data_IF_137186455482
#
_entry.id   IF_137186455482
#
_cell.length_a   1.000
_cell.length_b   1.000
_cell.length_c   1.000
_cell.angle_alpha   90.00
_cell.angle_beta   90.00
_cell.angle_gamma   90.00
#
_symmetry.space_group_name_H-M   'P 1'
#
loop_
_entity.id
_entity.type
_entity.pdbx_description
1 polymer ?
#
# COMPACT_ATOMS: atom_id res chain seq x y z
N UNK A 1 1.27 14.51 -14.92
CA UNK A 1 1.10 14.70 -14.11
C UNK A 1 -0.52 14.96 -13.89
N UNK A 2 -1.22 14.57 -14.85
CA UNK A 2 -2.78 14.69 -16.17
C UNK A 2 -3.33 13.92 -15.32
N UNK A 3 -3.14 12.82 -14.87
CA UNK A 3 -4.05 12.21 -13.49
C UNK A 3 -4.58 12.29 -12.09
N UNK A 4 -3.34 13.43 -11.66
CA UNK A 4 -3.40 13.32 -10.20
C UNK A 4 -5.06 14.58 -9.76
N UNK A 5 -5.87 14.32 -9.03
CA UNK A 5 -6.87 15.03 -8.52
C UNK A 5 -6.16 15.55 -7.33
N UNK A 6 -6.08 16.75 -7.25
CA UNK A 6 -5.76 17.20 -5.17
C UNK A 6 -6.51 17.25 -4.55
N UNK A 7 -6.95 16.44 -3.38
CA UNK A 7 -7.39 17.14 -2.67
C UNK A 7 -7.55 18.40 -2.17
N UNK A 8 -8.74 19.05 -1.75
CA UNK A 8 -9.04 20.69 -1.51
C UNK A 8 -9.47 21.02 -0.34
N UNK A 9 -10.17 21.95 0.10
CA UNK A 9 -10.82 22.37 1.04
C UNK A 9 -12.31 22.22 1.15
N UNK A 10 -12.69 22.51 -0.09
CA UNK A 10 -14.30 22.08 -0.69
C UNK A 10 -14.40 20.52 0.05
N UNK A 11 -13.56 19.63 -0.05
CA UNK A 11 -13.82 17.99 -0.12
C UNK A 11 -13.50 17.63 1.12
N UNK A 12 -12.44 18.63 2.08
CA UNK A 12 -12.40 18.70 3.36
C UNK A 12 -13.60 19.13 4.38
N UNK A 13 -14.05 20.21 3.90
CA UNK A 13 -15.27 20.59 4.59
C UNK A 13 -16.23 19.63 4.41
N UNK A 14 -16.70 19.21 2.73
CA UNK A 14 -17.83 18.14 2.94
C UNK A 14 -17.41 16.93 4.20
N UNK A 15 -16.20 16.28 4.10
CA UNK A 15 -15.76 15.38 4.87
C UNK A 15 -15.61 15.62 6.44
N UNK A 16 -15.40 16.61 7.26
CA UNK A 16 -15.09 17.15 8.24
C UNK A 16 -16.41 17.47 9.09
N UNK A 17 -16.04 16.52 10.28
CA UNK A 17 -17.63 16.79 11.28
C UNK A 17 -16.82 17.31 12.59
N UNK A 18 -17.24 18.32 12.59
CA UNK A 18 -16.67 19.39 13.74
C UNK A 18 -17.36 19.26 14.82
N UNK A 19 -16.89 19.24 16.25
CA UNK A 19 -18.02 19.19 16.94
C UNK A 19 -17.36 19.98 17.97
N UNK A 20 -17.88 20.92 19.07
CA UNK A 20 -17.10 21.91 19.87
C UNK A 20 -16.37 21.23 20.89
N UNK A 21 -15.66 22.31 21.26
CA UNK A 21 -14.48 21.51 22.28
C UNK A 21 -13.19 20.29 21.96
N UNK A 22 -13.12 19.93 20.61
CA UNK A 22 -12.55 19.16 20.22
C UNK A 22 -12.40 19.29 19.10
N UNK A 23 -10.89 18.69 18.54
CA UNK A 23 -10.03 19.01 17.55
C UNK A 23 -9.58 17.60 16.72
N UNK A 24 -9.82 17.99 15.42
CA UNK A 24 -9.89 17.17 14.31
C UNK A 24 -8.25 16.70 13.50
N UNK A 25 -7.90 15.49 13.37
CA UNK A 25 -7.08 15.49 12.62
C UNK A 25 -7.00 16.02 11.18
N UNK A 26 -8.21 16.24 10.25
CA UNK A 26 -8.44 16.88 8.90
C UNK A 26 -8.36 18.57 9.43
N UNK A 27 -8.25 18.89 10.73
CA UNK A 27 -8.32 20.59 11.11
C UNK A 27 -7.14 20.62 10.72
N UNK A 28 -6.20 20.21 10.85
CA UNK A 28 -3.99 20.43 11.04
C UNK A 28 -3.29 19.50 9.96
N UNK A 29 -3.88 18.96 8.96
CA UNK A 29 -3.18 18.52 7.76
C UNK A 29 -2.91 19.70 7.19
N UNK A 30 -1.97 19.24 6.42
CA UNK A 30 -1.59 20.16 4.71
C UNK A 30 -2.19 20.11 3.71
N UNK A 31 -2.77 20.76 3.22
CA UNK A 31 -3.21 20.71 1.80
C UNK A 31 -2.35 21.62 0.45
N UNK A 32 -2.38 21.19 -0.65
CA UNK A 32 -2.03 21.70 -1.85
C UNK A 32 -2.62 22.92 -2.49
N UNK A 33 -2.55 23.94 -2.91
CA UNK A 33 -3.87 25.07 -3.58
C UNK A 33 -3.76 24.60 -5.15
N UNK A 34 -2.20 24.09 -5.69
CA UNK A 34 -2.40 24.27 -7.21
C UNK A 34 -2.20 23.18 -7.38
N UNK A 35 -1.62 22.42 -8.88
CA UNK A 35 -0.87 21.07 -9.52
C UNK A 35 -0.06 21.76 -10.05
N UNK A 36 0.17 23.35 -9.99
CA UNK A 36 2.06 23.22 -10.81
C UNK A 36 3.25 23.12 -10.12
N UNK A 37 3.95 22.41 -10.45
CA UNK A 37 5.52 22.13 -9.91
C UNK A 37 5.00 21.47 -8.75
N UNK A 38 4.48 20.54 -8.68
CA UNK A 38 3.88 19.87 -7.65
C UNK A 38 6.09 19.45 -6.56
N UNK A 39 6.58 19.08 -7.13
CA UNK A 39 7.92 18.55 -6.53
C UNK A 39 8.36 20.14 -5.49
N UNK A 40 8.50 21.22 -6.54
CA UNK A 40 8.78 22.06 -5.59
C UNK A 40 8.23 22.70 -4.70
N UNK A 41 6.71 22.21 -4.49
CA UNK A 41 5.80 22.64 -3.25
C UNK A 41 6.24 21.40 -2.36
N UNK A 42 6.20 20.13 -2.65
CA UNK A 42 6.74 19.41 -1.75
C UNK A 42 8.10 19.46 -1.27
N UNK A 43 9.02 19.65 -2.05
CA UNK A 43 10.24 20.04 -1.46
C UNK A 43 9.74 20.98 -0.21
N UNK A 44 9.30 22.53 -0.35
CA UNK A 44 9.37 23.41 0.50
C UNK A 44 8.11 23.36 1.51
N UNK A 45 7.55 22.17 1.87
CA UNK A 45 6.61 22.09 2.81
C UNK A 45 7.48 21.51 4.42
N UNK A 46 7.43 21.31 5.05
CA UNK A 46 7.60 21.60 6.78
C UNK A 46 6.87 20.07 6.91
N UNK A 47 6.07 18.97 6.03
CA UNK A 47 5.31 17.67 5.90
C UNK A 47 6.65 16.41 6.29
N UNK A 48 6.35 15.74 6.83
CA UNK A 48 7.38 14.03 6.91
C UNK A 48 6.60 13.03 6.16
N UNK A 49 5.55 13.40 5.67
CA UNK A 49 4.36 12.56 5.05
C UNK A 49 3.34 12.80 3.89
N UNK A 50 3.17 12.15 3.09
CA UNK A 50 2.34 12.29 2.26
C UNK A 50 1.47 11.26 1.68
N UNK A 51 0.52 11.71 2.20
CA UNK A 51 -1.05 10.66 1.69
C UNK A 51 -1.41 10.88 -0.43
N UNK A 52 -1.57 9.90 -0.51
CA UNK A 52 -1.73 9.55 -1.74
C UNK A 52 -3.00 8.20 -1.76
N UNK A 53 -4.11 8.40 -2.84
CA UNK A 53 -5.25 7.26 -2.69
C UNK A 53 -4.19 7.04 -4.36
N UNK A 54 -5.20 5.49 -4.28
CA UNK A 54 -4.91 4.82 -5.81
C UNK A 54 -6.29 4.22 -5.82
N UNK A 55 -7.60 5.00 -6.22
CA UNK A 55 -8.37 4.37 -6.12
C UNK A 55 -8.90 3.32 -7.69
N UNK A 56 -8.25 2.08 -7.86
CA UNK A 56 -8.54 1.61 -8.86
C UNK A 56 -8.72 -0.12 -8.07
N UNK A 57 -8.79 -1.22 -9.37
CA UNK A 57 -9.03 -2.50 -8.49
C UNK A 57 -8.82 -3.05 -10.01
N UNK A 58 -7.85 -2.89 -11.23
CA UNK A 58 -7.74 -2.87 -12.62
C UNK A 58 -6.80 -4.32 -12.40
N UNK A 59 -5.56 -3.85 -11.56
CA UNK A 59 -4.66 -5.26 -11.52
C UNK A 59 -4.77 -6.87 -10.64
N UNK A 60 -6.35 -5.93 -9.99
CA UNK A 60 -7.36 -7.33 -9.28
C UNK A 60 -8.12 -7.99 -10.15
N UNK A 61 -8.62 -7.26 -11.02
CA UNK A 61 -9.17 -7.85 -12.24
C UNK A 61 -8.23 -8.61 -13.08
N UNK A 62 -7.54 -8.24 -13.16
CA UNK A 62 -6.13 -8.98 -14.43
C UNK A 62 -5.59 -10.04 -13.71
N UNK A 63 -5.65 -10.24 -12.49
CA UNK A 63 -5.71 -11.12 -11.62
C UNK A 63 -6.60 -12.60 -11.38
N UNK A 64 -7.67 -12.64 -12.16
CA UNK A 64 -9.21 -12.85 -11.96
C UNK A 64 -9.72 -12.58 -10.16
N UNK A 65 -9.18 -11.71 -9.83
CA UNK A 65 -9.54 -11.46 -8.49
C UNK A 65 -10.83 -10.76 -8.28
N UNK A 66 -11.35 -10.75 -6.76
CA UNK A 66 -13.00 -9.68 -7.25
C UNK A 66 -12.42 -8.23 -6.60
N UNK A 67 -12.98 -7.49 -7.50
CA UNK A 67 -13.11 -5.72 -7.92
C UNK A 67 -13.83 -5.42 -5.92
N UNK A 68 -13.05 -3.85 -5.93
CA UNK A 68 -14.32 -3.60 -4.85
C UNK A 68 -12.37 -2.22 -4.19
N UNK A 69 -11.57 -2.59 -4.55
CA UNK A 69 -9.93 -1.77 -4.09
C UNK A 69 -10.71 -0.47 -4.19
N UNK A 70 -10.73 -0.33 -5.53
CA UNK A 70 -10.98 1.12 -5.69
C UNK A 70 -11.88 2.31 -4.67
N UNK A 71 -12.73 1.46 -3.47
CA UNK A 71 -13.53 2.42 -2.49
C UNK A 71 -12.32 2.42 -1.11
N UNK A 72 -11.32 1.96 -1.37
CA UNK A 72 -10.81 1.70 -0.03
C UNK A 72 -10.18 3.47 0.65
N UNK A 73 -9.61 4.13 -0.60
CA UNK A 73 -9.64 5.87 -0.43
C UNK A 73 -10.78 6.59 0.04
N UNK A 74 -11.78 6.61 -0.15
CA UNK A 74 -12.51 7.31 0.35
C UNK A 74 -13.46 6.62 1.51
N UNK A 75 -13.16 5.44 1.71
CA UNK A 75 -13.45 5.10 3.17
C UNK A 75 -12.62 5.20 4.50
N UNK A 76 -11.22 5.45 3.79
CA UNK A 76 -10.02 5.54 5.22
C UNK A 76 -10.50 7.46 4.78
N UNK A 77 -10.71 8.21 4.08
CA UNK A 77 -10.91 9.58 4.36
C UNK A 77 -11.84 9.82 5.13
N UNK A 78 -13.22 9.29 5.13
CA UNK A 78 -14.47 9.30 5.86
C UNK A 78 -14.01 9.39 7.47
N UNK A 79 -13.00 8.54 7.63
CA UNK A 79 -12.66 8.27 8.62
C UNK A 79 -11.24 8.80 9.59
N UNK A 80 -10.49 9.08 8.68
CA UNK A 80 -9.03 9.52 9.30
C UNK A 80 -9.22 10.79 9.82
N UNK A 81 -9.78 11.75 8.22
CA UNK A 81 -9.99 13.07 8.81
C UNK A 81 -11.11 13.33 10.15
N UNK A 82 -11.20 12.73 10.91
CA UNK A 82 -12.24 12.58 11.79
C UNK A 82 -11.78 12.00 13.34
N UNK A 83 -10.75 11.50 12.90
CA UNK A 83 -10.70 11.11 15.02
C UNK A 83 -9.52 12.58 15.36
N UNK A 84 -9.41 11.96 16.45
CA UNK A 84 -8.69 13.27 17.52
C UNK A 84 -7.66 13.49 16.40
N UNK A 85 -6.99 15.40 16.71
CA UNK A 85 -5.80 15.08 16.79
C UNK A 85 -5.47 15.70 18.16
N UNK A 86 -4.13 14.77 18.61
CA UNK A 86 -3.68 15.19 19.72
C UNK A 86 -2.48 14.71 19.73
N UNK A 87 -1.42 14.08 21.21
CA UNK A 87 0.26 14.69 20.71
C UNK A 87 0.47 13.11 19.76
N UNK A 88 0.35 12.02 19.88
CA UNK A 88 0.23 10.74 18.85
C UNK A 88 0.56 11.34 17.33
N UNK A 89 -0.79 12.01 16.69
CA UNK A 89 -1.17 11.42 15.76
C UNK A 89 -0.77 12.42 14.73
N UNK A 90 0.48 13.62 15.03
CA UNK A 90 0.88 14.25 14.25
C UNK A 90 0.34 14.82 13.10
N UNK A 91 -0.74 15.35 13.22
CA UNK A 91 -1.62 16.20 12.02
C UNK A 91 -0.91 16.44 10.97
N UNK A 92 -0.18 17.69 11.54
CA UNK A 92 0.73 19.03 11.38
C UNK A 92 1.62 18.37 10.36
N UNK A 93 2.43 16.96 10.81
CA UNK A 93 3.66 16.66 9.71
C UNK A 93 2.99 15.84 8.60
N UNK A 94 1.73 15.94 8.00
CA UNK A 94 0.61 15.30 7.44
C UNK A 94 0.40 16.21 6.23
N UNK A 95 0.63 15.82 4.95
CA UNK A 95 0.15 16.19 3.78
C UNK A 95 -0.84 15.35 3.06
N UNK A 96 -2.27 15.64 3.35
CA UNK A 96 -3.23 15.04 2.07
C UNK A 96 -3.07 15.28 0.91
N UNK A 97 -2.00 14.77 -0.39
CA UNK A 97 -2.21 15.37 -1.52
C UNK A 97 -3.33 15.20 -2.57
N UNK A 98 -4.28 13.60 -2.58
CA UNK A 98 -5.56 13.61 -3.16
C UNK A 98 -5.27 11.89 -3.96
N UNK A 99 -5.44 12.17 -4.77
CA UNK A 99 -5.61 10.56 -5.66
C UNK A 99 -4.95 10.38 -6.80
N UNK A 100 -5.31 9.66 -7.73
CA UNK A 100 -4.52 9.36 -9.13
C UNK A 100 -6.00 8.81 -9.85
N UNK A 101 -6.41 9.67 -10.43
CA UNK A 101 -7.75 9.49 -11.27
C UNK A 101 -7.94 8.35 -12.14
N UNK A 102 -8.11 7.18 -11.67
CA UNK A 102 -8.64 5.89 -13.03
C UNK A 102 -9.10 5.98 -13.42
N UNK A 103 -10.74 6.48 -13.28
CA UNK A 103 -12.17 5.67 -13.52
C UNK A 103 -12.02 5.41 -15.02
N UNK A 104 -11.40 6.84 -15.94
CA UNK A 104 -11.74 6.03 -17.69
C UNK A 104 -10.57 4.88 -17.67
N UNK A 105 -9.59 4.43 -16.98
CA UNK A 105 -9.15 3.12 -17.12
C UNK A 105 -10.08 1.94 -16.24
N UNK A 106 -10.77 2.15 -15.63
CA UNK A 106 -11.68 1.43 -14.76
C UNK A 106 -13.31 0.90 -15.66
N UNK A 107 -13.40 2.14 -16.06
CA UNK A 107 -14.41 1.70 -17.06
C UNK A 107 -14.64 0.98 -18.14
N UNK A 108 -13.08 1.13 -18.93
CA UNK A 108 -12.85 0.21 -19.36
C UNK A 108 -12.61 -1.21 -19.25
N UNK A 109 -12.34 -1.75 -18.09
CA UNK A 109 -12.23 -2.84 -17.82
C UNK A 109 -13.53 -3.55 -17.11
N UNK A 110 -14.64 -2.39 -16.52
CA UNK A 110 -15.95 -3.04 -16.33
C UNK A 110 -16.65 -3.20 -17.57
N UNK A 111 -16.17 -3.27 -18.63
CA UNK A 111 -16.77 -3.80 -19.67
C UNK A 111 -16.18 -4.88 -20.42
N UNK A 112 -15.19 -5.22 -19.51
CA UNK A 112 -14.57 -6.68 -20.48
C UNK A 112 -15.23 -7.88 -19.73
N UNK A 113 -14.80 -9.03 -20.87
CA UNK A 113 -15.24 -10.12 -20.04
C UNK A 113 -14.31 -11.39 -19.90
N UNK A 114 -14.41 -11.70 -18.41
CA UNK A 114 -13.29 -11.81 -17.71
C UNK A 114 -12.76 -13.35 -17.89
N UNK A 115 -13.91 -13.75 -18.26
CA UNK A 115 -13.62 -15.51 -18.73
C UNK A 115 -12.78 -15.30 -20.49
N UNK A 116 -12.40 -14.01 -21.19
CA UNK A 116 -12.26 -13.81 -22.45
C UNK A 116 -10.40 -13.67 -22.16
N UNK A 117 -9.67 -14.57 -22.96
CA UNK A 117 -8.45 -14.16 -22.88
C UNK A 117 -8.14 -13.02 -23.21
N UNK A 118 -8.41 -12.61 -23.99
CA UNK A 118 -8.42 -10.96 -25.08
C UNK A 118 -8.53 -9.79 -23.63
N UNK A 119 -9.81 -10.25 -23.12
CA UNK A 119 -9.84 -8.91 -22.06
C UNK A 119 -8.84 -9.35 -21.16
N UNK A 120 -8.57 -9.84 -20.47
CA UNK A 120 -7.62 -9.94 -19.64
C UNK A 120 -6.00 -9.66 -20.16
N UNK A 121 -5.57 -9.59 -21.54
CA UNK A 121 -4.51 -9.31 -22.17
C UNK A 121 -4.92 -7.58 -22.12
N UNK A 122 -5.84 -7.00 -22.01
CA UNK A 122 -6.24 -5.85 -22.26
C UNK A 122 -6.33 -5.45 -21.06
N UNK A 123 -6.80 -5.79 -19.90
CA UNK A 123 -6.70 -5.08 -18.38
C UNK A 123 -5.05 -5.55 -17.56
N UNK A 124 -4.38 -6.31 -18.38
CA UNK A 124 -3.18 -6.38 -17.94
C UNK A 124 -2.29 -5.46 -18.31
N UNK A 125 -2.37 -5.00 -20.51
CA UNK A 125 -1.88 -3.56 -20.75
C UNK A 125 -2.22 -2.40 -19.69
N UNK A 126 -3.79 -2.51 -19.10
CA UNK A 126 -4.04 -1.09 -18.75
C UNK A 126 -2.92 -0.69 -17.50
N UNK A 127 -3.16 -1.94 -16.80
CA UNK A 127 -2.02 -2.01 -15.31
C UNK A 127 -1.03 -1.35 -15.43
N UNK A 128 -0.22 -1.81 -17.44
CA UNK A 128 1.10 -1.00 -17.20
C UNK A 128 1.19 0.66 -17.69
N UNK A 129 -0.06 0.71 -17.86
CA UNK A 129 -0.39 2.53 -18.20
C UNK A 129 -0.59 2.73 -16.97
N UNK A 130 -1.21 2.32 -15.53
CA UNK A 130 -1.25 2.64 -14.47
C UNK A 130 0.18 2.86 -13.89
N UNK A 131 1.11 2.12 -13.71
CA UNK A 131 2.33 1.87 -13.37
C UNK A 131 2.98 2.92 -13.48
N UNK A 132 2.97 3.66 -14.39
CA UNK A 132 3.92 4.79 -15.18
C UNK A 132 3.53 6.03 -13.79
N UNK A 133 1.98 6.08 -13.73
CA UNK A 133 1.60 7.49 -13.18
C UNK A 133 1.49 6.92 -11.92
N UNK A 134 1.81 5.59 -11.26
CA UNK A 134 2.14 5.48 -9.87
C UNK A 134 3.58 5.64 -9.64
N UNK A 135 4.29 5.38 -10.81
CA UNK A 135 5.75 5.34 -10.40
C UNK A 135 6.05 7.30 -10.58
N UNK A 136 5.91 7.65 -11.54
CA UNK A 136 5.62 8.80 -11.50
C UNK A 136 5.45 9.88 -10.03
N UNK A 137 4.24 9.65 -9.63
CA UNK A 137 3.99 10.09 -8.16
C UNK A 137 4.58 10.20 -7.27
N UNK A 138 4.93 8.96 -7.04
CA UNK A 138 5.96 8.48 -6.09
C UNK A 138 7.64 8.44 -5.63
N UNK A 139 7.83 8.95 -7.49
CA UNK A 139 9.20 9.13 -7.16
C UNK A 139 9.44 10.83 -6.92
N UNK A 140 8.47 11.47 -7.38
CA UNK A 140 8.27 13.13 -7.01
C UNK A 140 7.96 12.78 -5.50
N UNK A 141 6.91 12.33 -4.73
CA UNK A 141 7.42 12.45 -3.83
C UNK A 141 8.37 12.19 -2.56
N UNK A 142 8.80 10.86 -3.13
CA UNK A 142 10.75 10.20 -2.42
C UNK A 142 11.60 11.51 -3.04
N UNK A 143 11.81 12.09 -4.08
CA UNK A 143 12.65 12.84 -4.24
C UNK A 143 12.84 13.92 -3.58
N UNK A 144 11.27 14.66 -3.24
CA UNK A 144 11.66 15.87 -2.22
C UNK A 144 11.64 15.06 -0.66
N UNK A 145 12.51 14.69 0.02
CA UNK A 145 12.81 13.62 0.69
C UNK A 145 11.45 13.38 1.55
N UNK A 146 9.95 13.36 1.44
CA UNK A 146 9.21 13.01 1.61
C UNK A 146 8.53 11.48 1.83
N UNK A 147 7.90 11.02 2.64
CA UNK A 147 7.53 9.34 2.84
C UNK A 147 6.04 9.23 2.08
N UNK A 148 6.12 8.52 1.00
CA UNK A 148 4.44 8.31 0.53
C UNK A 148 3.90 7.16 1.65
N UNK A 149 2.23 7.20 1.78
CA UNK A 149 1.48 6.64 2.93
C UNK A 149 0.52 6.33 1.29
N UNK A 150 0.54 5.03 0.60
CA UNK A 150 -0.25 4.99 -0.26
C UNK A 150 -1.52 4.31 -0.12
N UNK A 151 -2.70 4.48 -0.02
CA UNK A 151 -3.82 3.51 0.32
C UNK A 151 -4.54 3.10 -1.31
N UNK A 152 -4.65 1.78 -1.12
CA UNK A 152 -5.31 0.97 -2.72
C UNK A 152 -3.87 0.98 -3.82
N UNK A 153 -4.48 0.99 -4.78
CA UNK A 153 -5.74 0.00 -4.86
C UNK A 153 -5.44 -1.63 -4.84
N UNK A 154 -5.57 -2.21 -6.32
CA UNK A 154 -4.58 -3.38 -5.79
C UNK A 154 -2.98 -3.74 -5.39
N UNK A 155 -2.64 -5.00 -5.06
CA UNK A 155 -0.82 -4.66 -5.04
C UNK A 155 -0.24 -4.55 -6.05
N UNK A 156 -0.91 -4.35 -7.16
CA UNK A 156 -0.54 -4.16 -8.82
C UNK A 156 0.60 -2.95 -8.15
N UNK A 157 0.05 -2.41 -7.51
CA UNK A 157 0.51 -0.83 -7.35
C UNK A 157 1.97 -0.66 -6.58
N UNK A 158 2.43 -2.01 -5.90
CA UNK A 158 3.62 -2.23 -5.60
C UNK A 158 5.06 -1.94 -6.53
N UNK A 159 4.57 -2.56 -7.75
CA UNK A 159 5.68 -2.15 -8.90
C UNK A 159 6.08 -0.84 -8.92
N UNK A 160 5.03 -0.28 -9.30
CA UNK A 160 5.13 1.73 -9.36
C UNK A 160 5.62 2.35 -8.28
N UNK A 161 5.23 1.80 -6.65
CA UNK A 161 5.64 1.96 -5.66
C UNK A 161 7.23 2.19 -5.27
N UNK A 162 7.98 0.38 -5.97
CA UNK A 162 9.16 -0.01 -5.97
C UNK A 162 10.22 0.80 -6.55
N UNK A 163 9.43 0.78 -8.03
CA UNK A 163 10.54 1.40 -9.23
C UNK A 163 10.23 2.82 -9.18
N UNK A 164 9.24 3.90 -8.03
CA UNK A 164 9.40 5.60 -8.02
C UNK A 164 10.29 5.48 -6.97
N UNK A 165 10.11 5.07 -5.90
CA UNK A 165 11.31 4.93 -4.98
C UNK A 165 12.73 4.54 -5.24
N UNK A 166 13.07 3.69 -5.83
CA UNK A 166 14.03 3.36 -6.51
C UNK A 166 14.55 4.49 -7.26
N UNK A 167 14.00 4.90 -8.66
CA UNK A 167 14.42 6.48 -9.08
C UNK A 167 14.93 7.29 -8.18
N UNK A 168 13.75 7.74 -7.67
CA UNK A 168 14.20 8.67 -6.85
C UNK A 168 15.51 8.75 -6.13
N UNK A 169 15.73 7.73 -5.33
CA UNK A 169 16.52 7.18 -4.53
C UNK A 169 18.32 7.06 -5.21
N UNK A 170 17.94 6.77 -6.93
CA UNK A 170 18.43 6.17 -7.72
C UNK A 170 19.60 4.77 -7.04
N UNK A 171 18.63 4.12 -6.47
CA UNK A 171 19.40 3.03 -6.15
C UNK A 171 18.14 1.91 -5.58
N UNK A 172 18.68 0.67 -6.07
CA UNK A 172 17.44 -0.97 -5.70
C UNK A 172 17.30 -0.30 -4.15
N UNK A 173 15.79 -1.06 -3.63
CA UNK A 173 15.42 -0.67 -2.29
C UNK A 173 14.99 -2.25 -2.13
N UNK A 174 14.67 -2.39 -0.66
CA UNK A 174 14.47 -3.57 0.08
C UNK A 174 13.11 -3.74 -0.01
N UNK A 175 11.87 -4.81 0.33
CA UNK A 175 10.85 -4.34 0.47
C UNK A 175 10.58 -5.53 1.52
N UNK A 176 9.57 -5.16 2.99
CA UNK A 176 8.92 -6.14 3.30
C UNK A 176 7.79 -6.12 3.17
N UNK A 177 6.97 -7.81 2.64
CA UNK A 177 5.57 -7.82 2.55
C UNK A 177 4.88 -8.59 3.65
N UNK A 178 3.69 -7.83 4.34
CA UNK A 178 2.72 -8.43 5.18
C UNK A 178 1.99 -8.94 4.46
N UNK A 179 1.66 -10.37 3.99
CA UNK A 179 0.81 -10.95 2.77
C UNK A 179 0.73 -12.34 3.03
N UNK A 180 0.09 -13.11 2.60
CA UNK A 180 -0.55 -14.56 2.51
C UNK A 180 0.05 -14.98 1.34
N UNK A 181 0.15 -14.12 0.00
CA UNK A 181 0.86 -14.52 -1.16
C UNK A 181 1.64 -14.06 -1.21
N UNK A 182 2.77 -14.60 -2.08
CA UNK A 182 4.12 -13.85 -2.50
C UNK A 182 3.99 -12.88 -3.20
N UNK A 183 3.22 -12.67 -4.27
CA UNK A 183 3.35 -11.64 -5.18
C UNK A 183 4.35 -11.82 -5.93
N UNK A 184 4.85 -12.91 -6.30
CA UNK A 184 5.84 -13.35 -6.93
C UNK A 184 5.49 -14.33 -8.16
N UNK A 185 4.37 -13.91 -8.44
CA UNK A 185 4.07 -14.99 -10.11
C UNK A 185 4.70 -14.44 -10.96
N UNK A 186 4.98 -15.23 -12.28
CA UNK A 186 5.87 -15.22 -13.91
C UNK A 186 4.66 -13.98 -14.41
N UNK A 187 6.27 -12.87 -14.84
CA UNK A 187 5.85 -12.01 -16.11
C UNK A 187 4.93 -12.46 -17.23
N UNK A 188 3.88 -12.95 -17.28
CA UNK A 188 2.73 -12.88 -17.97
C UNK A 188 2.05 -11.80 -18.90
N UNK A 189 2.10 -10.59 -17.94
CA UNK A 189 1.34 -8.97 -18.10
C UNK A 189 1.20 -9.02 -16.73
N UNK A 190 0.99 -7.19 -16.69
CA UNK A 190 1.26 -6.54 -15.36
C UNK A 190 -0.34 -7.30 -14.71
N UNK A 191 -0.22 -7.79 -12.95
CA UNK A 191 -1.36 -7.76 -12.65
C UNK A 191 -1.50 -7.29 -11.08
N UNK A 192 -2.12 -8.47 -10.24
CA UNK A 192 -1.90 -7.57 -8.57
C UNK A 192 -0.79 -8.44 -7.94
N UNK A 193 -0.98 -9.91 -8.38
CA UNK A 193 0.12 -10.82 -8.22
C UNK A 193 1.31 -10.97 -8.79
N UNK A 194 2.14 -10.23 -9.09
CA UNK A 194 3.32 -10.13 -9.98
C UNK A 194 3.86 -9.00 -9.63
N UNK A 195 3.50 -7.63 -9.18
CA UNK A 195 4.53 -6.63 -8.93
C UNK A 195 5.94 -6.50 -8.68
N UNK A 196 5.75 -7.69 -7.29
CA UNK A 196 7.93 -7.82 -7.17
C UNK A 196 8.70 -8.55 -8.43
N UNK A 197 7.90 -9.53 -8.63
CA UNK A 197 8.85 -10.35 -9.80
C UNK A 197 9.47 -9.16 -10.91
N UNK A 198 8.34 -8.23 -11.35
CA UNK A 198 8.67 -7.16 -12.41
C UNK A 198 10.12 -6.26 -11.65
N UNK A 199 9.47 -5.56 -10.67
CA UNK A 199 10.39 -5.34 -10.05
C UNK A 199 11.82 -5.65 -9.84
N UNK A 200 11.47 -7.32 -9.31
CA UNK A 200 13.35 -7.76 -9.23
C UNK A 200 13.86 -7.80 -10.46
N UNK A 201 12.93 -8.16 -11.54
CA UNK A 201 13.77 -8.41 -13.01
C UNK A 201 14.38 -6.91 -13.68
N UNK A 202 13.53 -6.06 -13.57
CA UNK A 202 14.18 -4.63 -14.17
C UNK A 202 15.01 -4.42 -12.89
N UNK A 203 15.61 -4.67 -11.61
CA UNK A 203 16.33 -4.51 -11.03
C UNK A 203 16.19 -3.43 -9.81
N UNK A 204 14.85 -3.01 -9.82
CA UNK A 204 14.25 -2.07 -8.61
C UNK A 204 13.99 -2.82 -7.36
N UNK A 205 13.80 -3.93 -7.26
CA UNK A 205 14.05 -4.71 -5.56
C UNK A 205 15.29 -5.05 -5.87
N UNK A 206 15.62 -5.56 -4.45
CA UNK A 206 17.15 -5.93 -3.97
C UNK A 206 16.55 -7.52 -3.30
N UNK A 207 16.41 -7.38 -1.57
CA UNK A 207 16.29 -7.97 -0.95
C UNK A 207 14.61 -7.83 -0.60
N UNK A 208 14.18 -9.10 -0.60
CA UNK A 208 12.89 -9.47 -0.33
C UNK A 208 12.36 -10.17 0.18
N UNK A 209 11.23 -9.98 2.13
CA UNK A 209 10.51 -10.88 2.39
C UNK A 209 9.59 -10.68 2.86
N UNK A 210 8.54 -11.80 2.53
CA UNK A 210 7.56 -12.11 2.26
C UNK A 210 6.87 -12.38 3.96
N UNK A 211 6.64 -11.70 4.51
CA UNK A 211 5.65 -12.34 5.80
C UNK A 211 4.46 -12.73 5.99
N UNK A 212 4.26 -13.90 6.56
CA UNK A 212 3.34 -14.44 6.47
C UNK A 212 2.64 -15.45 4.96
N UNK A 213 3.61 -15.72 4.49
CA UNK A 213 3.06 -16.60 2.92
C UNK A 213 2.23 -18.37 3.65
N UNK A 214 1.10 -18.38 2.79
CA UNK A 214 0.56 -19.41 3.47
C UNK A 214 0.11 -20.51 2.60
N UNK A 215 0.77 -21.57 3.37
CA UNK A 215 0.68 -22.69 2.51
C UNK A 215 -0.77 -22.95 1.19
N UNK A 216 -1.79 -23.03 1.93
CA UNK A 216 -2.77 -23.23 1.05
C UNK A 216 -3.02 -22.56 0.02
N UNK A 217 -2.25 -20.85 -0.66
CA UNK A 217 -2.20 -20.27 -1.62
C UNK A 217 -1.11 -20.37 -2.23
N UNK A 218 -0.16 -21.25 -1.95
CA UNK A 218 1.09 -21.33 -2.90
C UNK A 218 1.19 -22.80 -3.08
N UNK A 219 1.59 -22.83 -4.79
CA UNK A 219 1.85 -23.83 -5.22
C UNK A 219 3.32 -24.18 -4.91
N UNK A 220 3.14 -25.35 -5.40
CA UNK A 220 4.77 -26.09 -5.10
C UNK A 220 5.84 -25.48 -5.94
N UNK A 221 5.20 -25.18 -7.10
CA UNK A 221 6.49 -24.64 -8.15
C UNK A 221 6.75 -23.71 -7.88
N UNK A 222 5.96 -22.38 -7.08
CA UNK A 222 6.18 -21.06 -6.78
C UNK A 222 7.29 -21.24 -5.23
N UNK A 223 7.09 -22.30 -4.21
CA UNK A 223 8.18 -22.81 -3.27
C UNK A 223 9.30 -22.93 -3.95
N UNK A 224 9.38 -23.58 -5.21
CA UNK A 224 10.32 -23.95 -5.58
C UNK A 224 11.32 -22.95 -6.07
N UNK A 225 10.67 -22.07 -7.08
CA UNK A 225 11.09 -21.10 -7.66
C UNK A 225 11.68 -19.92 -6.20
N UNK A 226 10.71 -19.74 -5.71
CA UNK A 226 11.16 -19.18 -4.16
C UNK A 226 12.37 -19.24 -3.65
N UNK A 227 12.93 -20.67 -3.50
CA UNK A 227 13.91 -21.23 -2.42
C UNK A 227 15.69 -20.90 -3.47
N UNK A 228 15.29 -21.03 -4.99
CA UNK A 228 16.45 -20.30 -5.63
C UNK A 228 17.04 -18.93 -5.67
N UNK A 229 16.14 -18.02 -5.69
CA UNK A 229 16.13 -16.82 -4.89
C UNK A 229 16.83 -16.01 -3.65
N UNK A 230 18.01 -16.13 -3.38
CA UNK A 230 18.89 -15.94 -1.99
C UNK A 230 18.04 -14.88 -1.36
N UNK A 231 17.97 -13.71 -2.28
CA UNK A 231 17.44 -12.60 -2.08
C UNK A 231 16.40 -12.59 -1.46
N UNK A 232 15.58 -13.60 -1.85
CA UNK A 232 14.01 -13.51 -1.15
C UNK A 232 13.80 -14.46 -0.24
N UNK A 233 13.33 -13.60 1.12
CA UNK A 233 12.92 -14.69 2.01
C UNK A 233 11.58 -14.29 2.18
N UNK A 234 11.38 -15.60 3.16
CA UNK A 234 9.76 -15.89 3.87
C UNK A 234 9.64 -16.48 5.23
N UNK A 235 8.79 -16.09 5.96
CA UNK A 235 8.28 -16.89 6.77
C UNK A 235 6.87 -17.60 6.10
N UNK A 236 6.35 -18.72 7.46
CA UNK A 236 5.40 -18.95 7.04
C UNK A 236 4.13 -18.74 8.12
N UNK A 237 3.38 -18.28 7.51
CA UNK A 237 1.70 -17.83 8.66
C UNK A 237 1.83 -19.05 9.34
N UNK A 238 1.34 -20.75 9.37
CA UNK A 238 0.88 -21.41 9.98
C UNK A 238 2.11 -21.55 10.79
N UNK A 239 3.05 -21.58 10.70
CA UNK A 239 3.72 -21.82 11.71
C UNK A 239 4.53 -20.85 12.87
N UNK A 240 3.45 -19.43 12.61
CA UNK A 240 3.80 -18.04 13.30
C UNK A 240 2.57 -18.32 13.99
N UNK A 241 1.02 -18.66 13.48
CA UNK A 241 0.10 -18.33 14.28
C UNK A 241 -1.19 -19.45 14.62
N UNK A 242 -0.66 -20.42 13.81
CA UNK A 242 -1.38 -22.13 14.18
C UNK A 242 -0.62 -22.95 15.01
N UNK A 243 0.55 -23.44 14.54
CA UNK A 243 1.48 -24.02 15.16
C UNK A 243 2.54 -23.55 16.08
N UNK A 244 2.46 -22.28 16.21
CA UNK A 244 3.43 -21.44 16.66
C UNK A 244 5.02 -22.03 17.25
N UNK A 245 5.67 -22.41 16.24
CA UNK A 245 6.64 -23.15 16.09
C UNK A 245 7.66 -21.85 15.62
N UNK A 246 7.43 -20.76 15.05
CA UNK A 246 8.19 -19.55 15.48
C UNK A 246 7.45 -18.66 16.09
N UNK A 247 7.71 -17.60 16.97
CA UNK A 247 7.08 -16.67 17.81
C UNK A 247 7.27 -15.05 16.87
N UNK A 248 5.96 -14.51 16.59
CA UNK A 248 5.73 -13.56 15.74
C UNK A 248 6.95 -12.27 15.91
N UNK A 249 7.62 -11.94 17.49
CA UNK A 249 8.73 -10.83 17.18
C UNK A 249 9.51 -11.38 17.00
N UNK A 250 10.57 -12.28 16.90
CA UNK A 250 11.49 -13.15 16.77
C UNK A 250 11.27 -13.16 14.97
N UNK A 251 10.21 -13.31 14.45
CA UNK A 251 9.90 -13.19 13.03
C UNK A 251 10.23 -11.90 12.30
N UNK A 252 9.48 -10.62 13.20
CA UNK A 252 10.10 -9.67 12.88
C UNK A 252 11.45 -9.14 12.67
N UNK A 253 12.46 -9.40 13.75
CA UNK A 253 13.82 -9.29 14.01
C UNK A 253 14.68 -9.72 13.03
N UNK A 254 14.19 -10.88 12.30
CA UNK A 254 15.11 -11.96 11.27
C UNK A 254 14.44 -11.22 9.99
N UNK A 255 13.38 -10.59 9.72
CA UNK A 255 12.46 -9.69 9.14
C UNK A 255 13.29 -8.66 8.36
N UNK A 256 13.78 -8.07 9.47
CA UNK A 256 14.37 -6.85 9.71
C UNK A 256 15.61 -7.14 9.21
N UNK A 257 16.58 -8.10 9.99
CA UNK A 257 17.98 -8.43 9.44
C UNK A 257 17.73 -8.20 8.26
N UNK A 258 16.90 -8.59 7.37
CA UNK A 258 17.45 -9.05 6.19
C UNK A 258 16.93 -7.61 4.95
N UNK A 259 16.10 -6.66 5.60
CA UNK A 259 15.73 -5.56 4.83
C UNK A 259 16.40 -4.18 5.20
N UNK A 260 16.17 -4.01 6.71
CA UNK A 260 16.56 -2.96 7.15
C UNK A 260 18.16 -2.21 6.86
N UNK A 261 18.75 -2.80 6.75
CA UNK A 261 20.37 -2.65 5.84
C UNK A 261 20.45 -0.90 4.62
N UNK A 262 19.52 -1.42 3.77
CA UNK A 262 18.97 -0.07 2.98
C UNK A 262 18.13 0.02 2.83
N UNK A 263 17.31 1.72 2.28
CA UNK A 263 16.22 2.15 1.95
C UNK A 263 15.40 0.60 1.44
N UNK A 264 14.49 0.91 2.24
CA UNK A 264 12.87 -0.32 2.14
C UNK A 264 12.02 0.36 1.95
N UNK A 265 10.63 -0.38 1.19
CA UNK A 265 9.37 -0.71 1.21
C UNK A 265 8.78 -1.27 2.62
N UNK A 266 7.63 -0.60 3.10
CA UNK A 266 6.92 -1.43 3.51
C UNK A 266 5.46 -2.14 2.91
N UNK A 267 5.31 -3.00 2.61
CA UNK A 267 3.96 -3.47 2.25
C UNK A 267 2.82 -4.34 3.04
N UNK A 268 1.50 -3.65 3.15
CA UNK A 268 0.53 -4.62 4.14
C UNK A 268 -0.81 -4.83 2.93
N UNK A 269 -0.76 -6.13 3.02
CA UNK A 269 -1.45 -6.50 2.34
C UNK A 269 -3.19 -6.81 3.17
N UNK A 270 -3.92 -6.37 3.23
CA UNK A 270 -4.86 -6.51 3.61
C UNK A 270 -5.74 -7.91 3.50
N UNK A 271 -5.45 -8.70 2.80
CA UNK A 271 -5.37 -9.88 2.76
C UNK A 271 -4.87 -10.75 4.01
N UNK A 272 -4.20 -10.56 4.60
CA UNK A 272 -3.21 -11.13 5.29
C UNK A 272 -4.00 -10.52 6.77
N UNK A 273 -4.99 -10.21 6.90
CA UNK A 273 -6.03 -9.80 7.79
C UNK A 273 -7.05 -10.68 8.22
N UNK A 274 -7.52 -11.33 9.21
CA UNK A 274 -8.95 -11.95 8.91
C UNK A 274 -10.04 -11.04 9.45
N UNK A 275 -10.66 -11.87 8.75
CA UNK A 275 -11.76 -11.21 8.15
C UNK A 275 -11.86 -9.82 7.75
N UNK A 276 -10.92 -8.82 7.15
CA UNK A 276 -11.31 -7.76 6.32
C UNK A 276 -11.72 -7.81 4.79
N UNK A 277 -12.19 -7.08 4.25
CA UNK A 277 -13.39 -7.30 3.27
C UNK A 277 -11.88 -6.70 1.88
N UNK A 278 -11.74 -7.91 1.45
CA UNK A 278 -10.63 -7.77 0.48
C UNK A 278 -11.20 -8.85 -0.68
N UNK A 279 -9.63 -8.84 -1.50
CA UNK A 279 -10.14 -10.03 -2.84
C UNK A 279 -10.32 -11.30 -2.47
N UNK A 280 -9.52 -11.72 -1.86
CA UNK A 280 -8.91 -13.11 -1.16
C UNK A 280 -9.52 -12.76 0.83
N UNK A 281 -10.55 -12.19 1.52
CA UNK A 281 -10.45 -12.41 2.29
C UNK A 281 -10.91 -14.26 2.51
N UNK A 282 -10.08 -13.96 3.93
CA UNK A 282 -9.56 -15.31 4.96
C UNK A 282 -10.36 -15.05 6.08
N UNK A 283 -10.98 -16.41 6.60
CA UNK A 283 -11.34 -16.13 8.16
C UNK A 283 -10.06 -17.05 9.15
N UNK A 284 -9.02 -17.27 8.18
CA UNK A 284 -7.63 -17.64 8.98
C UNK A 284 -6.60 -16.49 8.37
N UNK A 285 -6.34 -15.62 9.05
CA UNK A 285 -4.85 -14.73 8.94
C UNK A 285 -4.38 -14.50 10.41
N UNK A 286 -3.72 -12.84 10.23
CA UNK A 286 -3.37 -12.69 11.05
C UNK A 286 -4.34 -11.11 11.82
N UNK A 287 -4.25 -11.11 13.39
CA UNK A 287 -5.00 -10.00 14.01
C UNK A 287 -5.18 -8.80 13.76
N UNK A 288 -5.43 -7.61 13.46
CA UNK A 288 -5.62 -6.49 13.02
C UNK A 288 -4.56 -6.05 13.82
N UNK A 289 -4.39 -6.04 15.17
CA UNK A 289 -3.03 -5.97 16.23
C UNK A 289 -1.87 -6.25 16.28
N UNK A 290 -2.06 -7.40 15.14
CA UNK A 290 -0.35 -7.99 14.77
C UNK A 290 -0.02 -7.28 13.48
N UNK A 291 -1.34 -6.76 12.71
CA UNK A 291 -0.30 -5.99 11.39
C UNK A 291 -0.21 -4.38 11.83
N UNK A 292 -1.02 -3.95 12.79
CA UNK A 292 -0.49 -2.76 13.34
C UNK A 292 0.60 -2.72 13.93
N UNK A 293 1.19 -3.78 15.00
CA UNK A 293 2.63 -4.36 15.36
C UNK A 293 3.52 -4.39 14.56
N UNK A 294 3.39 -4.92 13.68
CA UNK A 294 4.26 -4.85 12.09
C UNK A 294 4.42 -3.74 11.34
N UNK A 295 3.31 -2.85 11.38
CA UNK A 295 3.60 -1.42 10.89
C UNK A 295 4.37 -0.91 11.54
N UNK A 296 4.10 -0.79 12.70
CA UNK A 296 4.80 -0.02 13.75
C UNK A 296 6.61 0.09 14.20
N UNK A 297 6.45 -1.38 13.97
CA UNK A 297 7.78 -2.29 14.18
C UNK A 297 8.51 -1.52 13.50
N UNK A 298 8.04 -1.80 11.77
CA UNK A 298 9.01 -1.24 10.70
C UNK A 298 9.16 0.27 10.39
N UNK A 299 7.74 1.13 10.88
CA UNK A 299 7.83 2.20 10.58
C UNK A 299 8.57 3.05 11.27
N UNK A 300 9.42 2.57 12.51
CA UNK A 300 10.61 3.29 13.35
C UNK A 300 11.77 3.64 12.54
N UNK A 301 12.06 2.76 11.37
CA UNK A 301 13.27 2.84 10.69
C UNK A 301 13.10 3.79 9.94
N UNK A 302 14.65 4.64 10.35
CA UNK A 302 14.35 5.81 9.11
C UNK A 302 15.05 5.99 7.82
N UNK A 303 15.44 4.66 6.97
CA UNK A 303 15.40 4.03 5.95
C UNK A 303 14.03 3.65 5.27
N UNK A 304 12.67 3.62 6.14
CA UNK A 304 11.96 2.84 5.63
C UNK A 304 11.56 3.94 4.96
N UNK A 305 11.03 3.90 3.04
CA UNK A 305 10.69 5.07 2.35
C UNK A 305 9.06 5.26 2.44
N UNK A 306 8.32 4.20 2.08
CA UNK A 306 7.17 4.66 2.40
C UNK A 306 6.31 3.25 2.75
N UNK A 307 4.70 4.06 2.75
CA UNK A 307 3.83 2.62 3.64
C UNK A 307 2.62 2.19 2.21
N UNK A 308 2.80 1.18 2.25
CA UNK A 308 1.75 0.84 0.98
C UNK A 308 0.20 0.06 1.61
N UNK A 309 -0.69 0.26 1.86
CA UNK A 309 -1.51 -0.23 2.10
C UNK A 309 -2.77 -0.56 1.04
N UNK A 310 -2.83 -2.24 0.80
CA UNK A 310 -3.37 -2.65 -0.33
C UNK A 310 -5.04 -3.82 -0.20
N UNK A 311 -5.40 -3.72 -1.62
CA UNK A 311 -6.43 -4.75 -1.14
C UNK A 311 -7.48 -4.71 -0.63
N UNK A 312 -7.66 -3.67 0.51
CA UNK A 312 -8.93 -3.70 1.37
C UNK A 312 -9.80 -3.72 0.28
N UNK A 313 -11.20 -3.97 0.29
CA UNK A 313 -12.30 -4.38 -0.66
C UNK A 313 -13.38 -3.19 0.02
N UNK A 314 -13.95 -2.32 0.79
CA UNK A 314 -15.31 -2.03 1.42
C UNK A 314 -16.34 -2.22 0.79
N UNK A 315 -17.07 -2.63 1.26
CA UNK A 315 -18.41 -2.82 0.99
C UNK A 315 -19.45 -1.68 1.78
N UNK A 316 -20.42 -1.69 0.78
CA UNK A 316 -21.50 -0.20 2.42
C UNK A 316 -21.67 -0.56 3.43
N UNK A 317 -21.16 -1.91 4.07
CA UNK A 317 -21.61 -2.57 5.21
C UNK A 317 -20.41 -2.43 5.89
N UNK A 318 -19.06 -2.47 5.40
CA UNK A 318 -17.88 -2.69 6.04
C UNK A 318 -17.18 -1.51 5.47
N UNK A 319 -17.65 -0.38 5.15
CA UNK A 319 -16.86 0.97 4.99
C UNK A 319 -15.61 1.76 6.09
N UNK A 320 -16.84 1.98 7.02
CA UNK A 320 -16.58 2.64 8.36
C UNK A 320 -15.46 1.16 8.96
N UNK A 321 -15.33 0.51 8.61
CA UNK A 321 -14.61 -0.84 9.70
C UNK A 321 -12.92 -0.65 8.82
N UNK A 322 -12.85 -0.75 6.94
CA UNK A 322 -11.73 -0.96 6.66
C UNK A 322 -11.54 0.90 6.70
N UNK A 323 -12.34 1.61 6.88
CA UNK A 323 -11.94 3.28 6.83
C UNK A 323 -10.49 3.04 8.56
N UNK A 324 -11.60 2.19 9.39
CA UNK A 324 -10.84 2.53 10.93
C UNK A 324 -9.55 1.57 10.42
N UNK A 325 -9.60 0.81 10.08
CA UNK A 325 -8.46 -0.24 9.93
C UNK A 325 -7.06 0.55 8.98
N UNK A 326 -7.28 1.47 8.27
CA UNK A 326 -6.56 1.75 7.44
C UNK A 326 -5.84 3.11 8.24
N UNK A 327 -6.73 3.77 9.48
CA UNK A 327 -6.47 4.87 9.53
C UNK A 327 -5.49 4.71 10.41
N UNK A 328 -6.01 3.42 11.31
CA UNK A 328 -5.16 2.67 12.63
C UNK A 328 -3.44 2.58 11.91
N UNK A 329 -3.48 2.05 10.62
CA UNK A 329 -2.47 1.42 9.97
C UNK A 329 -1.41 3.03 9.89
N UNK A 330 -2.17 3.90 9.24
CA UNK A 330 -1.78 5.17 8.92
C UNK A 330 -1.11 5.95 10.22
N UNK A 331 -1.88 5.63 10.83
CA UNK A 331 -1.16 6.72 12.28
C UNK A 331 0.09 5.71 13.20
N UNK A 332 0.15 4.65 13.07
CA UNK A 332 0.97 3.77 13.55
C UNK A 332 2.18 4.22 12.75
N UNK A 333 2.19 4.53 11.80
CA UNK A 333 3.22 4.92 10.41
C UNK A 333 3.74 5.88 11.56
N UNK A 334 3.06 7.20 11.01
CA UNK A 334 3.25 8.36 11.44
C UNK A 334 4.03 8.48 12.95
N UNK A 335 3.37 7.99 14.08
CA UNK A 335 3.53 7.68 15.14
C UNK A 335 4.98 7.06 15.31
N UNK A 336 5.41 5.73 14.85
CA UNK A 336 7.04 5.19 15.00
C UNK A 336 8.30 6.10 14.23
N UNK A 337 7.17 6.98 13.04
CA UNK A 337 8.76 7.74 12.88
C UNK A 337 8.74 8.76 13.41
N UNK A 338 8.11 9.72 14.10
CA UNK A 338 7.96 10.98 14.68
C UNK A 338 8.10 10.49 16.01
N UNK A 339 8.33 9.24 16.92
CA UNK A 339 8.63 9.13 17.97
C UNK A 339 10.05 8.92 18.32
#
# INVERSE_FOLDING_TARGET
>A
MDKLVLFNNTALNELLNKRQGESKFGEHIQILTSISNIYDQLLNLDVTHVIIGLPEDVGVYANFGKTGTSKAWDATLNVLLNIQSNEFTKANKVLILGHLDFSEEQLKVSELDSSKKKSISKARKIVSEIDKHVTYIVQQIVSAGKKPIIIGGGHNNAYGNIKGTSLALKKTINVINFDVHSDFRAEEGRHSGNGFSYAYAEGFLNNYFIFGLQRNFTPDTLFKSLKKFKLIKYNIFEDIAVGKELKFKEELERASNHVTNKNFGIELDCDAIENIPSSAMTPSGFSVNKARSYVSYFGKYENARYLHICEAAPTKKTETQVGKLITYLITDFIEAYES
#
